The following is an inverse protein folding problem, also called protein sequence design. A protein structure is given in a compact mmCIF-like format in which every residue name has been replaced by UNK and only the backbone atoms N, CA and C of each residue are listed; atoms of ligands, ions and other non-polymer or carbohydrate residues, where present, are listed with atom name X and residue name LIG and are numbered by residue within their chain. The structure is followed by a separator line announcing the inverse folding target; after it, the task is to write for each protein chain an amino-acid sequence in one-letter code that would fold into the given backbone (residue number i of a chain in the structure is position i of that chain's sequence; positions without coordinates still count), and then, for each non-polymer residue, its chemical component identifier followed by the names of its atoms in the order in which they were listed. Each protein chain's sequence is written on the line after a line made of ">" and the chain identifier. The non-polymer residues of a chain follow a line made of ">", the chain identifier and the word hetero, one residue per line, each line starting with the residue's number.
data_IF_983006725902
#
_entry.id   IF_983006725902
#
_cell.length_a   1.000
_cell.length_b   1.000
_cell.length_c   1.000
_cell.angle_alpha   90.00
_cell.angle_beta   90.00
_cell.angle_gamma   90.00
#
_symmetry.space_group_name_H-M   'P 1'
#
loop_
_entity.id
_entity.type
_entity.pdbx_description
1 polymer ?
#
# COMPACT_ATOMS: atom_id res chain seq x y z
N UNK A 1 -15.32 -0.60 -1.62
CA UNK A 1 -15.58 -0.88 -3.52
C UNK A 1 -13.65 -1.42 -3.27
N UNK A 2 -13.01 -2.73 -3.76
CA UNK A 2 -12.22 -2.56 -4.34
C UNK A 2 -12.07 -2.89 -5.91
N UNK A 3 -10.76 -2.15 -6.35
CA UNK A 3 -10.99 -1.89 -8.22
C UNK A 3 -9.35 -2.66 -8.37
N UNK A 4 -9.27 -3.24 -9.57
CA UNK A 4 -8.05 -3.38 -10.54
C UNK A 4 -8.07 -2.58 -11.49
N UNK A 5 -7.11 -2.34 -11.66
CA UNK A 5 -6.86 -1.44 -12.92
C UNK A 5 -5.31 -1.38 -13.44
N UNK A 6 -5.56 -1.83 -14.84
CA UNK A 6 -4.50 -1.60 -16.24
C UNK A 6 -3.72 -0.48 -15.85
N UNK A 7 -2.93 -0.47 -14.91
CA UNK A 7 -1.48 1.04 -15.17
C UNK A 7 -1.56 1.59 -16.65
N UNK A 8 -1.16 0.49 -17.59
CA UNK A 8 -0.46 0.60 -18.61
C UNK A 8 -1.84 1.81 -19.22
N UNK A 9 -2.81 1.89 -19.32
CA UNK A 9 -3.54 1.97 -19.94
C UNK A 9 -4.81 3.05 -19.36
N UNK A 10 -5.07 2.94 -18.08
CA UNK A 10 -5.63 3.67 -16.39
C UNK A 10 -6.82 3.02 -16.92
N UNK A 11 -6.76 1.39 -17.50
CA UNK A 11 -8.26 0.67 -17.78
C UNK A 11 -8.52 -0.35 -16.47
N UNK A 12 -10.03 -0.05 -16.26
CA UNK A 12 -10.48 -0.64 -14.91
C UNK A 12 -10.97 -2.04 -15.21
N UNK A 13 -9.95 -3.26 -15.21
CA UNK A 13 -10.16 -4.72 -15.83
C UNK A 13 -11.38 -5.50 -14.36
N UNK A 14 -11.61 -4.87 -13.54
CA UNK A 14 -12.70 -5.61 -12.80
C UNK A 14 -13.29 -4.62 -11.42
N UNK A 15 -14.47 -4.59 -10.83
CA UNK A 15 -14.33 -3.84 -9.53
C UNK A 15 -15.64 -4.80 -9.22
N UNK A 16 -15.56 -5.09 -7.86
CA UNK A 16 -16.54 -5.16 -6.18
C UNK A 16 -16.98 -4.20 -5.49
N UNK A 17 -18.29 -4.34 -5.33
CA UNK A 17 -18.83 -3.82 -4.25
C UNK A 17 -18.31 -4.89 -2.70
N UNK A 18 -17.52 -3.97 -2.14
CA UNK A 18 -17.34 -4.81 -0.61
C UNK A 18 -17.09 -4.04 0.43
N UNK A 19 -17.58 -3.95 1.74
CA UNK A 19 -16.87 -3.44 2.60
C UNK A 19 -15.99 -3.00 2.79
N UNK A 20 -14.85 -4.75 2.80
CA UNK A 20 -13.85 -4.39 3.48
C UNK A 20 -12.78 -5.50 2.21
N UNK A 21 -11.86 -5.53 2.10
CA UNK A 21 -10.87 -6.33 1.74
C UNK A 21 -10.90 -7.28 2.14
N UNK A 22 -11.38 -8.16 1.86
CA UNK A 22 -11.38 -9.52 2.37
C UNK A 22 -11.11 -10.60 1.57
N UNK A 23 -10.07 -11.91 2.01
CA UNK A 23 -9.18 -12.72 1.36
C UNK A 23 -9.84 -13.44 0.25
N UNK A 24 -11.17 -14.21 0.72
CA UNK A 24 -11.89 -15.22 -0.35
C UNK A 24 -12.35 -13.71 -1.33
N UNK A 25 -12.80 -12.70 -1.27
CA UNK A 25 -13.39 -11.82 -2.53
C UNK A 25 -12.01 -11.43 -3.30
N UNK A 26 -10.80 -11.39 -2.91
CA UNK A 26 -9.94 -10.53 -3.54
C UNK A 26 -9.36 -12.20 -4.19
N UNK A 27 -9.29 -13.09 -3.52
CA UNK A 27 -8.91 -14.60 -4.41
C UNK A 27 -9.77 -15.03 -5.66
N UNK A 28 -11.24 -14.77 -4.98
CA UNK A 28 -11.96 -15.21 -6.26
C UNK A 28 -11.88 -14.17 -7.69
N UNK A 29 -11.50 -12.64 -7.27
CA UNK A 29 -11.18 -11.83 -8.48
C UNK A 29 -10.17 -12.36 -9.15
N UNK A 30 -8.95 -12.46 -8.77
CA UNK A 30 -7.73 -12.77 -8.96
C UNK A 30 -7.69 -13.57 -10.12
N UNK A 31 -8.71 -14.63 -9.59
CA UNK A 31 -8.76 -16.01 -10.55
C UNK A 31 -9.95 -15.55 -11.55
N UNK A 32 -10.85 -14.89 -11.37
CA UNK A 32 -11.64 -14.24 -12.38
C UNK A 32 -10.57 -13.78 -13.69
N UNK A 33 -9.98 -12.61 -12.98
CA UNK A 33 -9.20 -12.15 -14.26
C UNK A 33 -8.06 -12.92 -14.73
N UNK A 34 -7.39 -13.99 -14.62
CA UNK A 34 -6.71 -14.89 -15.30
C UNK A 34 -7.50 -15.85 -15.78
N UNK A 35 -8.66 -16.52 -15.40
CA UNK A 35 -9.68 -16.97 -15.93
C UNK A 35 -10.55 -16.36 -17.78
N UNK A 36 -10.35 -14.85 -17.45
CA UNK A 36 -10.43 -14.34 -18.31
C UNK A 36 -9.46 -13.96 -19.69
N UNK A 37 -8.63 -14.21 -19.30
CA UNK A 37 -7.11 -14.53 -20.20
C UNK A 37 -6.05 -13.39 -20.19
N UNK A 38 -6.50 -13.31 -18.91
CA UNK A 38 -5.69 -11.24 -18.44
C UNK A 38 -3.89 -11.82 -17.94
N UNK A 39 -3.18 -11.54 -18.81
CA UNK A 39 -1.79 -11.89 -18.47
C UNK A 39 -1.16 -10.85 -17.55
N UNK A 40 -0.95 -11.17 -16.38
CA UNK A 40 -0.72 -9.76 -14.93
C UNK A 40 0.91 -10.19 -14.94
N UNK A 41 1.69 -9.44 -15.47
CA UNK A 41 3.31 -9.09 -15.28
C UNK A 41 3.54 -9.10 -14.05
N UNK A 42 2.69 -7.93 -13.22
CA UNK A 42 3.42 -7.42 -12.03
C UNK A 42 1.78 -6.77 -11.12
N UNK A 43 2.07 -6.59 -10.26
CA UNK A 43 0.73 -6.18 -9.06
C UNK A 43 1.18 -5.25 -8.48
N UNK A 44 0.85 -3.56 -8.65
CA UNK A 44 1.19 -2.68 -7.36
C UNK A 44 0.12 -2.71 -6.40
N UNK A 45 0.13 -2.85 -4.82
CA UNK A 45 -0.72 -2.91 -4.10
C UNK A 45 -0.45 -1.89 -2.93
N UNK A 46 -1.53 -1.77 -1.79
CA UNK A 46 -1.12 -1.08 -0.43
C UNK A 46 -0.03 -2.06 0.54
N UNK A 47 -0.65 -3.26 -0.02
CA UNK A 47 0.22 -4.40 1.01
C UNK A 47 -0.59 -4.77 2.34
N UNK A 48 -2.26 -4.14 2.11
CA UNK A 48 -3.06 -5.18 3.21
C UNK A 48 -2.82 -6.90 3.21
N UNK A 49 -3.14 -7.56 4.41
CA UNK A 49 -2.67 -8.82 4.42
C UNK A 49 -3.54 -9.69 3.56
N UNK A 50 -4.65 -9.55 3.60
CA UNK A 50 -5.65 -10.25 2.95
C UNK A 50 -5.26 -10.03 1.39
N UNK A 51 -4.79 -9.12 0.84
CA UNK A 51 -4.37 -8.55 -0.94
C UNK A 51 -3.44 -9.52 -0.51
N UNK A 52 -2.31 -9.55 -0.27
CA UNK A 52 -0.97 -9.84 -0.15
C UNK A 52 -1.27 -11.47 0.28
N UNK A 53 -2.19 -11.73 0.67
CA UNK A 53 -2.40 -13.39 0.85
C UNK A 53 -3.13 -13.98 -0.37
N UNK A 54 -3.86 -13.61 -0.95
CA UNK A 54 -4.25 -13.52 -1.99
C UNK A 54 -3.43 -13.71 -3.69
N UNK A 55 -2.66 -12.90 -3.29
CA UNK A 55 -1.87 -12.76 -4.91
C UNK A 55 -0.81 -13.94 -4.48
N UNK A 56 -0.28 -13.88 -3.42
CA UNK A 56 0.89 -15.40 -3.25
C UNK A 56 0.04 -16.40 -3.54
N UNK A 57 -1.35 -16.89 -3.51
CA UNK A 57 -1.95 -18.45 -3.06
C UNK A 57 -2.43 -18.38 -5.38
N UNK A 58 -3.14 -17.14 -5.54
CA UNK A 58 -3.13 -17.47 -6.81
C UNK A 58 -2.13 -17.20 -7.96
N UNK A 59 -0.99 -16.35 -7.77
CA UNK A 59 0.11 -16.23 -9.11
C UNK A 59 1.30 -16.60 -7.98
N UNK A 60 1.42 -17.39 -7.27
CA UNK A 60 2.92 -18.02 -6.68
C UNK A 60 4.12 -17.21 -7.98
N UNK A 61 5.05 -16.49 -7.32
CA UNK A 61 6.29 -15.57 -7.75
C UNK A 61 6.06 -14.56 -8.92
N UNK A 62 4.40 -14.27 -8.45
CA UNK A 62 4.14 -12.55 -9.38
C UNK A 62 5.15 -11.78 -8.59
N UNK A 63 5.46 -11.14 -9.45
CA UNK A 63 6.25 -9.60 -8.92
C UNK A 63 5.39 -9.02 -8.17
N UNK A 64 5.68 -8.59 -6.94
CA UNK A 64 4.52 -7.37 -6.43
C UNK A 64 5.35 -6.06 -5.77
N UNK A 65 4.94 -5.24 -6.16
CA UNK A 65 5.34 -4.32 -5.76
C UNK A 65 4.83 -3.45 -4.32
N UNK A 66 5.01 -2.80 -3.18
CA UNK A 66 4.07 -2.37 -2.74
C UNK A 66 4.22 -0.65 -2.79
N UNK A 67 2.99 -0.46 -2.66
CA UNK A 67 2.74 1.03 -2.78
C UNK A 67 3.82 2.10 -2.36
N UNK A 68 4.95 2.84 -2.39
CA UNK A 68 5.34 3.83 -1.64
C UNK A 68 4.72 4.48 -0.98
N UNK A 69 3.71 5.28 -1.32
CA UNK A 69 2.99 6.25 -0.75
C UNK A 69 2.34 5.71 0.36
N UNK A 70 1.70 4.78 0.22
CA UNK A 70 1.33 3.90 1.61
C UNK A 70 2.01 3.61 2.72
N UNK A 71 3.22 3.38 1.95
CA UNK A 71 4.51 2.69 3.33
C UNK A 71 4.41 3.80 3.80
N UNK A 72 5.11 4.96 3.28
CA UNK A 72 5.39 6.55 3.72
C UNK A 72 4.51 7.00 4.80
N UNK A 73 3.29 7.29 4.00
CA UNK A 73 2.05 7.89 5.03
C UNK A 73 1.69 7.12 6.23
N UNK A 74 1.67 5.98 6.01
CA UNK A 74 1.55 5.13 7.79
C UNK A 74 2.79 5.16 8.43
N UNK A 75 3.72 5.08 8.09
CA UNK A 75 5.19 5.39 9.28
C UNK A 75 5.01 6.98 9.78
N UNK A 76 4.65 8.33 8.87
CA UNK A 76 4.75 9.63 8.81
C UNK A 76 3.26 9.50 10.00
N UNK A 77 2.37 8.95 10.00
CA UNK A 77 1.49 8.59 11.16
C UNK A 77 1.65 8.20 12.38
N UNK A 78 2.67 7.46 12.44
CA UNK A 78 3.08 7.06 13.42
C UNK A 78 4.30 7.58 14.25
N UNK A 79 4.87 8.12 13.56
CA UNK A 79 6.28 9.30 14.04
C UNK A 79 5.70 10.16 14.31
N UNK A 80 4.58 10.74 13.49
CA UNK A 80 4.03 11.95 14.02
C UNK A 80 5.05 13.25 12.96
N UNK A 81 5.16 14.49 12.79
CA UNK A 81 5.29 15.53 12.39
C UNK A 81 6.85 16.10 13.28
N UNK A 82 7.00 15.98 14.52
CA UNK A 82 7.94 16.03 15.26
C UNK A 82 8.06 15.22 16.43
N UNK A 83 8.34 13.79 16.40
CA UNK A 83 9.36 12.73 17.14
C UNK A 83 9.91 13.29 18.32
N UNK A 84 9.61 12.86 19.53
CA UNK A 84 10.03 13.70 20.64
C UNK A 84 11.49 12.70 20.49
N UNK A 85 11.70 11.22 19.94
CA UNK A 85 13.22 10.93 20.66
C UNK A 85 13.82 10.66 19.29
N UNK A 86 14.79 11.06 19.53
CA UNK A 86 16.17 10.94 17.96
C UNK A 86 15.65 9.98 17.13
N UNK A 87 15.75 8.74 17.99
CA UNK A 87 15.42 7.33 16.88
C UNK A 87 14.66 7.68 16.27
N UNK A 88 12.96 8.26 16.57
CA UNK A 88 11.53 9.24 15.98
C UNK A 88 12.35 9.92 14.62
N UNK A 89 13.04 10.87 14.88
CA UNK A 89 13.10 11.86 14.03
C UNK A 89 14.41 11.35 12.48
N UNK A 90 15.50 10.57 13.04
CA UNK A 90 15.99 10.05 12.43
C UNK A 90 15.20 9.06 11.25
N UNK A 91 14.34 8.19 11.92
CA UNK A 91 13.66 6.87 11.47
C UNK A 91 12.61 8.22 10.41
N UNK A 92 12.13 9.06 10.22
CA UNK A 92 11.33 10.04 10.02
C UNK A 92 12.09 10.15 8.81
N UNK A 93 13.38 10.79 8.78
CA UNK A 93 14.11 11.09 8.01
C UNK A 93 14.11 9.92 6.94
N UNK A 94 14.61 8.99 6.97
CA UNK A 94 14.74 7.80 6.29
C UNK A 94 13.47 7.79 5.83
N UNK A 95 12.38 8.21 5.90
CA UNK A 95 10.75 7.47 5.55
C UNK A 95 10.54 8.61 4.22
N UNK A 96 10.98 10.05 4.96
CA UNK A 96 10.62 11.50 3.70
C UNK A 96 11.77 10.56 2.57
N UNK A 97 12.20 10.13 2.55
CA UNK A 97 13.04 9.68 1.29
C UNK A 97 13.41 8.37 0.88
N UNK A 98 12.18 7.82 0.80
CA UNK A 98 11.47 6.74 0.19
C UNK A 98 11.64 7.15 -0.81
N UNK A 99 10.65 8.26 -1.51
CA UNK A 99 10.23 8.52 -2.45
C UNK A 99 11.15 9.00 -3.94
N UNK A 100 12.33 9.45 -2.97
CA UNK A 100 13.58 10.32 -3.91
C UNK A 100 14.73 8.83 -4.39
N UNK A 101 14.17 7.64 -3.94
CA UNK A 101 15.04 6.46 -4.59
C UNK A 101 14.90 6.14 -5.84
N UNK A 102 15.42 7.06 -6.80
CA UNK A 102 14.96 6.72 -8.23
C UNK A 102 16.21 5.40 -8.92
N UNK A 103 17.43 5.44 -8.41
CA UNK A 103 18.49 4.31 -8.96
C UNK A 103 18.73 3.01 -7.82
N UNK A 104 19.60 1.85 -8.28
CA UNK A 104 19.92 0.76 -7.19
C UNK A 104 20.83 1.72 -6.56
N UNK A 105 21.44 2.30 -6.70
CA UNK A 105 22.44 3.39 -5.90
C UNK A 105 21.92 3.92 -4.75
N UNK A 106 20.40 4.71 -5.07
CA UNK A 106 20.45 5.44 -4.02
C UNK A 106 19.76 4.28 -3.09
N UNK A 107 18.73 3.04 -3.70
CA UNK A 107 18.31 1.85 -2.55
C UNK A 107 19.19 1.27 -1.84
N UNK A 108 20.76 0.97 -2.38
CA UNK A 108 21.72 0.82 -1.49
C UNK A 108 21.81 1.55 -0.53
N UNK A 109 22.51 2.50 -0.73
CA UNK A 109 22.50 3.68 0.19
C UNK A 109 21.15 4.02 0.95
N UNK A 110 20.09 3.82 0.95
CA UNK A 110 19.03 3.97 1.72
C UNK A 110 18.68 2.58 2.65
N UNK A 111 19.21 1.33 2.32
CA UNK A 111 19.31 0.37 2.71
C UNK A 111 20.38 0.27 3.58
N UNK A 112 21.66 0.62 3.68
CA UNK A 112 22.80 1.12 4.41
C UNK A 112 22.34 2.07 5.66
N UNK A 113 21.77 3.28 5.52
CA UNK A 113 21.05 3.90 6.49
C UNK A 113 20.23 3.30 7.60
N UNK A 114 19.13 2.77 7.06
CA UNK A 114 18.04 1.95 7.49
C UNK A 114 18.68 1.20 8.53
N UNK A 115 19.90 0.19 8.01
CA UNK A 115 20.95 -1.03 8.68
C UNK A 115 21.31 -0.18 9.64
N UNK A 116 22.38 0.64 9.44
CA UNK A 116 22.88 1.28 10.66
C UNK A 116 22.14 2.02 11.99
N UNK A 117 20.23 2.47 11.35
CA UNK A 117 19.34 2.87 12.16
C UNK A 117 19.04 1.65 13.21
N UNK A 118 18.64 0.88 12.49
CA UNK A 118 18.40 -0.45 13.32
C UNK A 118 19.30 -0.86 14.21
N UNK A 119 20.82 -0.73 14.15
CA UNK A 119 22.14 -0.52 14.42
C UNK A 119 21.81 -0.26 15.88
N UNK A 120 21.73 1.24 15.69
CA UNK A 120 22.13 2.13 16.69
C UNK A 120 20.72 2.47 17.32
N UNK A 121 19.81 2.04 16.99
CA UNK A 121 18.19 1.81 18.18
C UNK A 121 18.19 0.58 18.67
N UNK A 122 18.58 -0.46 18.00
CA UNK A 122 18.02 -1.92 18.18
C UNK A 122 17.67 -2.52 19.77
N UNK A 123 18.41 -1.46 20.89
CA UNK A 123 18.04 -1.82 22.32
C UNK A 123 16.85 -1.05 22.57
N UNK A 124 16.96 0.61 22.23
CA UNK A 124 15.74 0.94 22.53
C UNK A 124 14.12 0.60 21.89
N UNK A 125 14.29 -0.08 20.54
CA UNK A 125 13.06 -0.59 19.86
C UNK A 125 12.54 -2.00 21.14
N UNK A 126 13.63 -2.48 21.69
CA UNK A 126 13.20 -3.57 22.85
C UNK A 126 13.00 -3.49 23.71
N UNK A 127 12.75 -2.21 24.44
CA UNK A 127 12.44 -1.69 25.75
C UNK A 127 10.60 -1.73 26.28
N UNK A 128 10.60 -2.51 27.27
CA UNK A 128 9.56 -2.99 27.58
C UNK A 128 8.95 -2.12 28.58
N UNK A 129 8.01 -1.70 29.08
CA UNK A 129 6.98 -1.75 29.97
C UNK A 129 6.39 -2.54 30.88
N UNK A 130 6.07 -3.16 32.33
CA UNK A 130 5.51 -3.90 32.74
C UNK A 130 4.36 -3.43 33.25
N UNK A 131 3.31 -4.38 33.28
CA UNK A 131 2.17 -3.91 34.36
C UNK A 131 2.46 -4.73 35.70
N UNK A 132 2.93 -4.25 37.07
CA UNK A 132 2.89 -4.62 38.07
C UNK A 132 2.03 -5.85 38.35
N UNK A 133 0.75 -5.84 38.32
CA UNK A 133 -0.34 -6.51 39.54
C UNK A 133 -0.20 -7.83 38.18
N UNK A 134 -0.22 -7.71 36.76
CA UNK A 134 -0.63 -8.86 35.95
C UNK A 134 0.88 -9.76 35.37
N UNK A 135 1.92 -8.72 35.33
CA UNK A 135 3.38 -8.86 34.76
C UNK A 135 3.18 -8.61 32.88
N UNK A 136 2.25 -8.28 32.61
CA UNK A 136 1.90 -8.23 31.01
C UNK A 136 3.07 -7.49 30.42
N UNK A 137 3.77 -7.29 29.54
CA UNK A 137 4.56 -6.14 29.09
C UNK A 137 4.06 -5.52 27.57
N UNK A 138 4.33 -4.26 27.42
CA UNK A 138 4.13 -3.46 26.00
C UNK A 138 5.70 -3.27 25.88
N UNK A 139 5.88 -2.86 25.09
CA UNK A 139 7.00 -2.19 24.37
C UNK A 139 7.01 -0.63 24.38
N UNK A 140 7.74 0.33 24.76
CA UNK A 140 7.48 1.58 25.50
C UNK A 140 7.66 2.69 23.81
N UNK A 141 8.29 1.95 23.09
CA UNK A 141 8.30 2.89 21.92
C UNK A 141 7.33 2.26 20.43
N UNK A 142 6.01 1.56 21.19
CA UNK A 142 5.44 1.27 19.84
C UNK A 142 5.21 1.61 18.91
N UNK A 143 4.80 3.01 18.52
CA UNK A 143 4.59 3.51 17.52
C UNK A 143 6.51 3.41 16.77
N UNK A 144 7.42 3.76 16.83
CA UNK A 144 8.59 3.76 16.26
C UNK A 144 8.75 2.39 15.85
N UNK A 145 8.93 1.95 16.74
CA UNK A 145 8.62 -0.14 16.42
C UNK A 145 8.09 -0.40 14.93
N UNK A 146 6.68 0.07 15.25
CA UNK A 146 5.37 -0.46 14.37
C UNK A 146 5.71 0.38 12.54
N UNK A 147 6.82 1.28 12.79
CA UNK A 147 6.96 1.90 11.33
C UNK A 147 8.32 1.47 10.98
N UNK A 148 9.46 0.87 11.86
CA UNK A 148 10.36 -0.02 10.97
C UNK A 148 9.74 -0.79 10.73
N UNK A 149 9.41 -1.94 11.65
CA UNK A 149 9.24 -3.16 11.44
C UNK A 149 7.71 -3.20 10.03
N UNK A 150 7.53 -2.51 9.98
CA UNK A 150 6.46 -2.42 8.39
C UNK A 150 7.24 -1.88 6.95
N UNK A 151 8.37 -0.99 7.35
CA UNK A 151 9.04 -0.46 6.37
C UNK A 151 9.81 -2.16 5.93
N UNK A 152 10.81 -2.67 7.21
CA UNK A 152 11.37 -4.22 7.06
C UNK A 152 10.63 -5.44 6.65
N UNK A 153 9.17 -5.36 6.56
CA UNK A 153 8.27 -6.38 6.32
C UNK A 153 8.15 -6.48 4.40
N UNK A 154 8.21 -4.62 4.35
CA UNK A 154 7.77 -4.62 2.89
C UNK A 154 8.64 -4.16 1.67
N UNK A 155 10.47 -4.17 2.73
CA UNK A 155 11.40 -4.11 1.76
C UNK A 155 11.56 -5.13 0.87
N UNK A 156 12.00 -6.07 0.97
CA UNK A 156 11.78 -6.86 -0.27
C UNK A 156 10.85 -6.31 -1.72
N UNK A 157 9.31 -5.98 -1.10
CA UNK A 157 8.63 -5.52 -2.97
C UNK A 157 8.64 -4.16 -2.73
N UNK A 158 9.61 -3.46 -1.95
CA UNK A 158 9.48 -1.82 -2.41
C UNK A 158 9.87 -0.99 -3.54
N UNK A 159 10.87 -1.79 -4.25
CA UNK A 159 11.81 -1.24 -5.25
C UNK A 159 12.12 -1.84 -6.63
N UNK A 160 10.91 -2.47 -6.66
CA UNK A 160 10.59 -3.69 -7.84
C UNK A 160 10.75 -2.94 -8.48
N UNK A 161 9.92 -1.52 -9.10
CA UNK A 161 10.03 -0.54 -9.86
C UNK A 161 11.45 -0.08 -10.43
N UNK A 162 12.20 -0.31 -9.77
CA UNK A 162 13.68 -0.17 -10.10
C UNK A 162 14.13 -1.37 -11.12
N UNK A 163 13.98 -2.32 -11.05
CA UNK A 163 14.11 -3.57 -12.35
C UNK A 163 13.58 -2.98 -13.37
N UNK A 164 12.44 -3.04 -13.19
CA UNK A 164 11.03 -2.28 -14.29
C UNK A 164 10.20 -1.55 -14.19
N UNK A 165 10.79 -0.76 -14.91
CA UNK A 165 9.88 0.82 -15.08
C UNK A 165 8.75 0.91 -15.73
N UNK A 166 7.85 -0.18 -15.63
CA UNK A 166 6.77 -0.63 -16.16
C UNK A 166 6.07 -0.68 -15.09
N UNK A 167 6.40 -1.23 -13.80
CA UNK A 167 6.37 -1.60 -12.55
C UNK A 167 5.75 0.21 -11.80
N UNK A 168 4.51 0.50 -11.81
CA UNK A 168 4.27 1.82 -10.88
C UNK A 168 4.96 1.62 -9.31
N UNK A 169 5.45 2.16 -9.03
CA UNK A 169 5.74 2.75 -7.76
C UNK A 169 4.91 3.21 -6.92
N UNK A 170 3.62 3.46 -6.87
CA UNK A 170 2.52 4.21 -6.54
C UNK A 170 1.21 3.65 -6.50
N UNK A 171 0.33 3.43 -6.29
CA UNK A 171 -1.23 3.15 -6.33
C UNK A 171 -2.11 4.62 -6.78
N UNK A 172 -1.16 5.81 -6.95
CA UNK A 172 -1.86 7.22 -7.21
C UNK A 172 -2.79 7.58 -8.21
N UNK A 173 -2.21 6.85 -9.40
CA UNK A 173 -3.44 6.70 -10.59
C UNK A 173 -4.85 6.34 -10.15
N UNK A 174 -4.83 4.84 -9.08
CA UNK A 174 -6.15 4.31 -8.82
C UNK A 174 -6.86 5.66 -7.74
N UNK A 175 -5.53 5.61 -7.09
CA UNK A 175 -6.21 6.84 -5.48
C UNK A 175 -7.04 8.03 -6.26
N UNK A 176 -6.27 9.04 -7.00
CA UNK A 176 -7.03 9.90 -7.79
C UNK A 176 -8.22 9.68 -8.52
N UNK A 177 -8.26 8.68 -9.62
CA UNK A 177 -9.69 7.45 -9.83
C UNK A 177 -10.48 7.38 -9.04
N UNK A 178 -10.23 7.05 -7.81
CA UNK A 178 -11.51 6.98 -6.81
C UNK A 178 -11.92 8.73 -6.11
N UNK A 179 -11.05 9.51 -6.06
CA UNK A 179 -10.97 11.19 -5.83
C UNK A 179 -12.14 11.71 -6.72
N UNK A 180 -12.00 11.22 -8.15
CA UNK A 180 -13.20 12.01 -9.10
C UNK A 180 -14.59 11.45 -9.23
N UNK A 181 -14.08 9.35 -8.92
CA UNK A 181 -15.26 9.29 -8.79
C UNK A 181 -16.39 10.10 -7.76
N UNK A 182 -15.52 9.97 -6.47
CA UNK A 182 -15.97 10.44 -5.22
C UNK A 182 -16.57 12.02 -5.26
N UNK A 183 -16.07 13.22 -5.82
CA UNK A 183 -16.20 14.30 -5.94
C UNK A 183 -17.75 14.41 -6.98
N UNK A 184 -17.50 13.50 -7.78
CA UNK A 184 -18.86 13.55 -9.22
C UNK A 184 -20.07 12.82 -7.96
N UNK A 185 -19.70 11.96 -7.05
CA UNK A 185 -20.95 11.49 -6.19
C UNK A 185 -21.47 12.34 -5.03
N UNK A 186 -20.17 13.29 -4.46
CA UNK A 186 -20.68 14.90 -3.61
C UNK A 186 -21.46 15.49 -4.61
N UNK A 187 -21.48 15.94 -5.86
CA UNK A 187 -22.31 16.49 -6.36
C UNK A 187 -23.97 15.87 -6.25
N UNK A 188 -24.07 14.84 -6.09
CA UNK A 188 -25.36 14.27 -6.62
C UNK A 188 -25.70 13.45 -4.95
N UNK A 189 -25.71 13.74 -3.88
CA UNK A 189 -26.05 13.24 -2.67
C UNK A 189 -27.20 13.14 -2.37
N UNK A 190 -28.30 13.39 -2.87
CA UNK A 190 -29.75 12.65 -3.20
C UNK A 190 -29.67 11.37 -3.92
N UNK A 191 -29.08 10.98 -4.09
CA UNK A 191 -28.67 9.29 -5.20
C UNK A 191 -29.13 8.30 -4.07
N UNK A 192 -30.46 7.38 -4.41
CA UNK A 192 -30.84 6.38 -3.41
C UNK A 192 -29.35 5.15 -3.71
N UNK A 193 -29.60 4.21 -2.66
CA UNK A 193 -28.37 3.46 -2.91
C UNK A 193 -27.88 2.31 -4.10
N UNK A 194 -29.19 2.39 -5.04
CA UNK A 194 -29.13 1.90 -6.57
C UNK A 194 -28.75 2.64 -7.21
N UNK A 195 -29.40 4.09 -7.17
CA UNK A 195 -28.83 4.93 -8.51
C UNK A 195 -27.63 5.22 -8.21
N UNK A 196 -26.89 5.23 -6.73
CA UNK A 196 -25.46 5.26 -6.36
C UNK A 196 -24.29 4.26 -7.02
N UNK A 197 -24.96 2.99 -6.79
CA UNK A 197 -24.41 1.69 -7.86
C UNK A 197 -24.51 2.06 -9.00
N UNK A 198 -25.75 2.21 -9.82
CA UNK A 198 -25.60 2.39 -11.06
C UNK A 198 -25.06 3.56 -11.61
N UNK A 199 -24.53 4.82 -11.04
CA UNK A 199 -23.69 6.11 -11.18
C UNK A 199 -22.92 5.48 -10.99
N UNK A 200 -22.01 4.55 -10.42
CA UNK A 200 -20.49 4.31 -10.01
C UNK A 200 -20.78 3.18 -11.67
N UNK A 201 -21.43 2.51 -11.64
CA UNK A 201 -21.29 1.50 -13.08
C UNK A 201 -21.13 2.29 -14.25
N UNK A 202 -22.35 3.31 -14.49
CA UNK A 202 -22.05 4.33 -15.81
C UNK A 202 -20.32 4.61 -15.45
N UNK A 203 -20.41 5.36 -14.34
CA UNK A 203 -18.67 6.17 -14.96
C UNK A 203 -17.67 5.06 -14.63
N UNK A 204 -17.42 4.05 -14.50
CA UNK A 204 -16.10 3.12 -14.98
C UNK A 204 -16.30 2.88 -16.63
N UNK A 205 -17.74 2.30 -16.88
CA UNK A 205 -18.51 2.00 -18.12
C UNK A 205 -17.44 3.50 -19.14
N UNK A 206 -18.05 4.84 -18.60
CA UNK A 206 -17.81 5.92 -19.43
C UNK A 206 -16.01 5.99 -19.43
N UNK A 207 -15.78 6.02 -18.13
CA UNK A 207 -14.03 6.36 -18.29
C UNK A 207 -13.58 5.30 -18.94
N UNK A 208 -13.86 4.16 -18.62
CA UNK A 208 -13.04 2.95 -19.81
C UNK A 208 -13.08 3.07 -21.26
N UNK A 209 -14.49 3.75 -21.68
CA UNK A 209 -14.74 3.52 -23.36
C UNK A 209 -13.97 4.99 -23.77
N UNK A 210 -13.38 5.85 -23.36
CA UNK A 210 -12.56 6.96 -22.93
C UNK A 210 -11.48 6.84 -23.17
N UNK A 211 -11.28 5.68 -22.97
CA UNK A 211 -9.38 4.74 -23.23
C UNK A 211 -9.25 3.55 -24.29
N UNK A 212 -10.08 3.19 -24.95
CA UNK A 212 -10.38 2.53 -25.79
C UNK A 212 -10.36 3.09 -26.97
#
# INVERSE_FOLDING_TARGET
>A
MVCYQDDTISYTQLFRFSDAERYQEIKEDLSNLLNLGLQIASITCDGHKATLKAIKKIMPGITIQRCLVHIQRMCLLWLTANPTYDAGKELRMLVLMIHRIETHNDKQYWIHQLNDWENKHKDFLKEKSYKAETGRYWYKHKLIRRSFFTIKRALPNMFCYLTDSNIPKTTNGIESYFGHLKNHLDLHRGLTKNNRINFIKWYIYFRNKSRL
#
